data_IF_224536202779
#
_entry.id   IF_224536202779
#
_cell.length_a   1.000
_cell.length_b   1.000
_cell.length_c   1.000
_cell.angle_alpha   90.00
_cell.angle_beta   90.00
_cell.angle_gamma   90.00
#
_symmetry.space_group_name_H-M   'P 1'
#
loop_
_entity.id
_entity.type
_entity.pdbx_description
1 polymer ?
#
# COMPACT_ATOMS: atom_id res chain seq x y z
N UNK A 1 15.01 -1.23 2.16
CA UNK A 1 14.19 -0.86 3.21
C UNK A 1 13.19 -1.28 2.98
N UNK A 2 12.26 -2.13 1.97
CA UNK A 2 11.21 -2.31 1.04
C UNK A 2 10.82 -4.01 1.70
N UNK A 3 12.00 -5.19 1.44
CA UNK A 3 11.56 -6.48 1.15
C UNK A 3 11.10 -7.45 2.34
N UNK A 4 10.75 -6.85 3.70
CA UNK A 4 10.15 -6.87 4.79
C UNK A 4 8.76 -6.55 4.57
N UNK A 5 8.03 -5.46 4.46
CA UNK A 5 6.87 -4.86 3.73
C UNK A 5 6.65 -5.59 2.28
N UNK A 6 7.31 -6.02 1.66
CA UNK A 6 7.07 -6.85 0.32
C UNK A 6 6.66 -8.65 1.04
N UNK A 7 7.25 -8.83 1.76
CA UNK A 7 7.19 -10.14 2.39
C UNK A 7 5.83 -10.29 3.00
N UNK A 8 5.73 -9.51 4.43
CA UNK A 8 4.03 -9.06 4.73
C UNK A 8 3.17 -9.21 3.79
N UNK A 9 3.54 -8.63 2.25
CA UNK A 9 2.37 -8.08 1.59
C UNK A 9 2.32 -9.28 0.76
N UNK A 10 3.20 -10.67 0.86
CA UNK A 10 2.75 -11.98 -0.64
C UNK A 10 2.95 -12.93 1.04
N UNK A 11 2.83 -12.71 1.70
CA UNK A 11 2.03 -13.94 2.86
C UNK A 11 0.49 -12.87 3.13
N UNK A 12 0.24 -12.28 2.66
CA UNK A 12 -1.46 -11.81 3.02
C UNK A 12 -1.61 -11.88 1.48
N UNK A 13 -1.10 -11.91 0.13
CA UNK A 13 -1.75 -12.65 -1.11
C UNK A 13 -1.63 -14.50 -0.93
N UNK A 14 -1.00 -14.43 -0.29
CA UNK A 14 -0.91 -16.41 -0.31
C UNK A 14 -1.99 -16.41 0.83
N UNK A 15 -2.36 -15.80 1.63
CA UNK A 15 -3.40 -16.30 2.48
C UNK A 15 -5.08 -16.11 2.03
N UNK A 16 -4.78 -15.35 1.15
CA UNK A 16 -5.98 -14.95 0.25
C UNK A 16 -6.73 -15.46 -1.04
N UNK A 17 -4.84 -15.98 -1.60
CA UNK A 17 -5.00 -17.08 -2.65
C UNK A 17 -4.00 -17.88 -2.71
N UNK A 18 -4.63 -19.07 -1.74
CA UNK A 18 -3.54 -20.40 -1.55
C UNK A 18 -2.90 -20.83 -2.37
N UNK A 19 -3.52 -20.69 -3.67
CA UNK A 19 -3.32 -21.62 -4.96
C UNK A 19 -1.82 -20.85 -5.35
N UNK A 20 -1.61 -19.82 -5.08
CA UNK A 20 0.29 -19.03 -5.62
C UNK A 20 0.92 -19.39 -4.68
N UNK A 21 1.08 -20.48 -3.71
CA UNK A 21 2.39 -21.71 -2.87
C UNK A 21 3.06 -20.76 -2.72
N UNK A 22 3.32 -19.57 -2.20
CA UNK A 22 4.30 -19.07 -1.62
C UNK A 22 5.79 -19.51 -1.30
N UNK A 23 5.76 -20.52 -0.72
CA UNK A 23 6.58 -21.19 0.03
C UNK A 23 7.49 -21.64 -1.15
N UNK A 24 6.65 -22.25 -2.52
CA UNK A 24 7.59 -22.34 -3.62
C UNK A 24 8.83 -21.50 -4.07
N UNK A 25 8.53 -20.39 -3.34
CA UNK A 25 9.39 -18.95 -3.86
C UNK A 25 10.51 -18.57 -2.85
N UNK A 26 10.33 -19.32 -1.74
CA UNK A 26 11.07 -18.75 -0.61
C UNK A 26 12.27 -19.64 -0.43
N UNK A 27 13.39 -19.00 -0.07
CA UNK A 27 14.76 -19.78 0.72
C UNK A 27 14.74 -20.11 2.12
N UNK A 28 15.04 -20.98 2.82
CA UNK A 28 14.93 -20.90 4.28
C UNK A 28 14.99 -19.85 4.97
N UNK A 29 15.59 -18.79 5.07
CA UNK A 29 15.63 -17.58 5.73
C UNK A 29 13.86 -16.66 5.31
N UNK A 30 13.57 -16.99 3.89
CA UNK A 30 12.27 -16.49 3.84
C UNK A 30 11.24 -17.29 4.25
N UNK A 31 11.40 -18.50 4.47
CA UNK A 31 10.41 -19.35 5.33
C UNK A 31 10.55 -19.07 6.63
N UNK A 32 11.30 -18.79 7.41
CA UNK A 32 11.47 -17.94 8.63
C UNK A 32 10.60 -16.18 9.17
N UNK A 33 11.32 -15.91 7.60
CA UNK A 33 10.84 -14.34 8.01
C UNK A 33 8.91 -14.40 7.90
N UNK A 34 8.66 -14.81 7.24
CA UNK A 34 7.39 -15.19 6.81
C UNK A 34 6.66 -16.42 8.27
N UNK A 35 7.40 -16.70 8.59
CA UNK A 35 6.37 -17.86 9.99
C UNK A 35 6.55 -16.91 10.93
N UNK A 36 7.82 -15.89 11.34
CA UNK A 36 7.59 -14.95 12.13
C UNK A 36 6.83 -13.64 11.83
N UNK A 37 6.65 -13.17 10.84
CA UNK A 37 5.97 -12.14 10.45
C UNK A 37 4.20 -12.73 10.78
N UNK A 38 3.66 -13.65 10.45
CA UNK A 38 2.45 -14.44 10.72
C UNK A 38 2.30 -14.17 12.27
N UNK A 39 3.19 -14.54 12.94
CA UNK A 39 2.97 -14.81 14.54
C UNK A 39 3.11 -12.54 15.34
N UNK A 40 3.82 -12.04 14.80
CA UNK A 40 3.87 -10.77 14.95
C UNK A 40 3.63 -9.47 14.68
N UNK A 41 3.09 -8.31 15.14
CA UNK A 41 2.78 -7.44 14.88
C UNK A 41 3.41 -6.53 13.75
N UNK A 42 2.86 -5.05 13.22
CA UNK A 42 3.57 -4.40 12.28
C UNK A 42 4.80 -3.76 12.53
N UNK A 43 4.83 -3.36 13.87
CA UNK A 43 6.22 -3.14 14.62
C UNK A 43 7.33 -3.76 14.42
N UNK A 44 7.48 -4.77 14.89
CA UNK A 44 8.29 -5.83 14.88
C UNK A 44 8.51 -6.38 13.50
N UNK A 45 7.52 -6.47 12.77
CA UNK A 45 7.60 -7.08 11.22
C UNK A 45 8.82 -6.26 10.80
N UNK A 46 8.42 -5.03 11.05
CA UNK A 46 8.90 -3.52 10.18
C UNK A 46 10.28 -3.42 10.24
N UNK A 47 10.59 -3.42 11.83
CA UNK A 47 12.03 -3.50 12.35
C UNK A 47 13.13 -5.25 12.00
N UNK A 48 12.09 -6.75 11.91
CA UNK A 48 12.60 -7.62 11.50
C UNK A 48 12.89 -7.95 9.71
N UNK A 49 11.88 -6.97 9.26
CA UNK A 49 12.40 -6.48 7.41
C UNK A 49 13.07 -5.48 7.04
N UNK A 50 13.86 -4.49 8.18
CA UNK A 50 14.91 -3.57 7.62
C UNK A 50 15.71 -4.23 6.66
N UNK A 51 16.28 -3.44 5.43
CA UNK A 51 17.42 -3.51 5.06
C UNK A 51 17.28 -5.11 4.34
N UNK A 52 16.42 -5.72 4.40
CA UNK A 52 16.31 -6.91 3.28
C UNK A 52 16.12 -6.53 1.98
N UNK A 53 16.34 -7.29 1.00
CA UNK A 53 16.13 -7.49 -0.17
C UNK A 53 15.11 -8.50 -0.40
N UNK A 54 14.44 -8.44 -1.22
CA UNK A 54 13.52 -9.77 -1.83
C UNK A 54 14.49 -10.96 -2.67
N UNK A 55 15.67 -10.39 -2.99
CA UNK A 55 16.60 -11.75 -3.64
C UNK A 55 17.17 -12.58 -2.04
N UNK A 56 17.07 -11.68 -1.44
CA UNK A 56 17.74 -12.26 0.10
C UNK A 56 17.13 -13.49 0.65
N UNK A 57 15.85 -13.69 0.19
CA UNK A 57 14.46 -14.22 0.90
C UNK A 57 13.75 -15.15 0.14
N UNK A 58 14.27 -15.04 -1.40
CA UNK A 58 13.54 -16.21 -2.04
C UNK A 58 14.37 -16.40 -2.73
N UNK A 59 14.33 -18.09 -3.47
CA UNK A 59 14.99 -18.75 -4.66
C UNK A 59 14.51 -17.84 -5.93
N UNK A 60 13.40 -17.59 -6.23
CA UNK A 60 12.65 -16.99 -7.05
C UNK A 60 11.60 -15.68 -6.91
N UNK A 61 11.64 -14.90 -7.48
CA UNK A 61 11.02 -13.67 -7.34
C UNK A 61 9.31 -13.70 -7.55
N UNK A 62 8.52 -13.87 -6.87
CA UNK A 62 7.38 -14.48 -7.07
C UNK A 62 6.19 -13.29 -7.89
N UNK A 63 7.25 -11.88 -7.67
CA UNK A 63 6.56 -11.06 -8.24
C UNK A 63 6.44 -10.50 -9.45
N UNK A 64 7.46 -11.54 -10.14
CA UNK A 64 7.61 -11.38 -11.66
C UNK A 64 7.28 -12.51 -12.47
N UNK A 65 6.32 -13.29 -11.45
CA UNK A 65 5.25 -14.67 -12.32
C UNK A 65 3.99 -13.80 -12.21
N UNK A 66 3.13 -14.98 -13.76
CA UNK A 66 2.10 -14.61 -14.17
C UNK A 66 0.86 -14.53 -13.25
N UNK A 67 1.01 -15.56 -12.33
CA UNK A 67 -0.02 -16.30 -11.51
C UNK A 67 -0.31 -15.12 -10.33
N UNK A 68 1.19 -14.78 -9.88
CA UNK A 68 1.09 -13.42 -8.70
C UNK A 68 0.71 -12.19 -9.61
N UNK A 69 1.16 -11.86 -10.57
CA UNK A 69 0.81 -10.39 -11.44
C UNK A 69 -0.88 -10.79 -11.61
N UNK A 70 -1.75 -11.45 -11.95
CA UNK A 70 -2.83 -11.73 -12.42
C UNK A 70 -3.37 -11.35 -11.01
N UNK A 71 -3.44 -12.16 -9.31
CA UNK A 71 -3.98 -11.82 -8.70
C UNK A 71 -3.70 -10.10 -7.90
N UNK A 72 -2.05 -9.70 -8.50
CA UNK A 72 -1.63 -8.34 -7.93
C UNK A 72 -3.11 -7.42 -8.79
N UNK A 73 -3.15 -7.32 -9.92
CA UNK A 73 -3.60 -6.80 -10.97
C UNK A 73 -5.35 -6.65 -10.18
N UNK A 74 -5.57 -7.40 -9.30
CA UNK A 74 -7.11 -7.15 -9.13
C UNK A 74 -7.24 -6.34 -8.10
N UNK A 75 -6.11 -6.19 -7.55
CA UNK A 75 -6.05 -4.94 -6.54
C UNK A 75 -5.74 -3.39 -7.46
N UNK A 76 -5.36 -3.48 -8.46
CA UNK A 76 -5.24 -2.12 -9.22
C UNK A 76 -6.25 -1.15 -8.84
N UNK A 77 -5.62 -0.23 -8.37
CA UNK A 77 -6.65 1.66 -8.55
C UNK A 77 -6.65 1.99 -9.64
N UNK A 78 -7.77 3.05 -9.98
CA UNK A 78 -7.59 3.94 -10.52
C UNK A 78 -8.42 3.32 -11.98
N UNK A 79 -8.59 1.81 -12.00
CA UNK A 79 -9.19 1.41 -13.20
C UNK A 79 -10.50 1.79 -13.65
N UNK A 80 -11.39 1.99 -12.39
CA UNK A 80 -12.84 2.36 -12.58
C UNK A 80 -12.68 3.69 -11.07
N UNK A 81 -13.91 4.65 -11.62
CA UNK A 81 -13.97 5.71 -10.37
C UNK A 81 -14.63 5.11 -8.44
N UNK A 82 -14.16 5.69 -8.03
CA UNK A 82 -14.55 5.10 -6.97
C UNK A 82 -15.89 6.22 -6.49
N UNK A 83 -17.27 5.55 -6.41
CA UNK A 83 -18.50 5.49 -6.21
C UNK A 83 -18.58 6.78 -5.14
N UNK A 84 -17.59 7.24 -4.19
CA UNK A 84 -18.37 8.28 -3.44
C UNK A 84 -16.63 9.14 -3.24
N UNK A 85 -17.28 10.32 -2.75
CA UNK A 85 -15.91 11.15 -3.30
C UNK A 85 -15.03 10.81 -1.52
N UNK A 86 -13.81 11.21 -1.76
CA UNK A 86 -12.06 10.40 -1.84
C UNK A 86 -11.55 11.60 -1.23
N UNK A 87 -10.79 11.60 0.31
CA UNK A 87 -9.76 11.98 0.77
C UNK A 87 -8.51 11.60 0.80
N UNK A 88 -7.18 12.12 0.10
CA UNK A 88 -6.40 11.42 -0.85
C UNK A 88 -5.17 11.98 -0.33
N UNK A 89 -4.28 11.84 0.46
CA UNK A 89 -3.36 12.44 0.99
C UNK A 89 -1.60 11.88 1.01
N UNK A 90 -0.82 12.10 0.82
CA UNK A 90 0.53 11.29 0.61
C UNK A 90 1.78 12.51 0.86
N UNK A 91 3.06 11.85 1.68
CA UNK A 91 3.87 12.50 1.98
C UNK A 91 4.71 12.90 0.69
N UNK A 92 5.32 13.54 0.32
CA UNK A 92 5.92 14.24 -1.06
C UNK A 92 7.34 13.27 -0.86
N UNK A 93 8.25 12.73 0.26
CA UNK A 93 9.36 12.40 0.41
C UNK A 93 9.28 11.30 0.87
N UNK A 94 8.25 10.17 0.57
CA UNK A 94 7.95 9.12 1.47
C UNK A 94 8.62 7.94 0.53
N UNK A 95 9.39 7.13 1.96
CA UNK A 95 10.56 6.12 1.10
C UNK A 95 10.21 5.22 1.45
N UNK A 96 8.74 4.69 1.78
CA UNK A 96 8.39 3.39 1.63
C UNK A 96 7.31 3.03 0.61
N UNK A 97 6.41 3.63 0.32
CA UNK A 97 4.94 4.25 -1.09
C UNK A 97 5.87 5.21 -1.95
N UNK A 98 5.89 5.29 -2.86
CA UNK A 98 6.70 6.16 -4.57
C UNK A 98 5.04 7.05 -4.69
N UNK A 99 5.58 7.90 -4.12
CA UNK A 99 4.56 9.06 -4.41
C UNK A 99 3.96 9.33 -5.81
N UNK A 100 4.71 8.84 -6.79
CA UNK A 100 3.98 9.12 -8.27
C UNK A 100 3.07 7.98 -8.30
N UNK A 101 2.54 6.85 -7.17
CA UNK A 101 1.81 5.88 -7.17
C UNK A 101 0.29 6.65 -6.93
N UNK A 102 0.54 7.47 -6.03
CA UNK A 102 -0.73 8.61 -5.39
C UNK A 102 -1.35 9.42 -6.08
N UNK A 103 0.29 10.13 -7.32
CA UNK A 103 -0.48 11.07 -8.01
C UNK A 103 -1.02 10.86 -9.05
N UNK A 104 -0.46 9.62 -9.59
CA UNK A 104 -1.03 8.79 -10.66
C UNK A 104 -2.46 8.28 -10.48
N UNK A 105 -2.84 7.71 -9.32
CA UNK A 105 -4.19 7.37 -8.84
C UNK A 105 -5.21 8.26 -8.73
N UNK A 106 -4.75 9.83 -8.35
CA UNK A 106 -5.65 10.82 -7.94
C UNK A 106 -6.05 11.49 -9.75
N UNK A 107 -4.66 11.26 -10.55
CA UNK A 107 -5.18 11.48 -12.30
C UNK A 107 -6.22 11.07 -12.64
N UNK A 108 -5.87 9.40 -12.58
CA UNK A 108 -6.78 8.18 -13.01
C UNK A 108 -8.26 8.52 -12.69
N UNK A 109 -8.32 8.69 -11.15
CA UNK A 109 -9.83 9.25 -10.89
C UNK A 109 -9.77 10.09 -11.06
N UNK A 110 -10.07 11.36 -10.81
CA UNK A 110 -10.11 12.53 -11.77
C UNK A 110 -10.65 12.95 -12.98
N UNK A 111 -9.56 11.79 -14.00
CA UNK A 111 -10.06 11.50 -15.44
C UNK A 111 -11.84 10.60 -15.50
N UNK A 112 -11.71 10.32 -14.84
CA UNK A 112 -12.89 9.50 -14.60
C UNK A 112 -14.11 10.27 -14.32
N UNK A 113 -14.63 11.42 -13.86
CA UNK A 113 -14.96 12.16 -12.61
C UNK A 113 -15.13 11.93 -11.07
N UNK A 114 -14.67 11.74 -10.39
CA UNK A 114 -14.47 11.00 -9.29
C UNK A 114 -13.97 12.61 -8.62
N UNK A 115 -14.88 12.34 -7.11
CA UNK A 115 -14.95 14.03 -6.39
C UNK A 115 -13.39 13.37 -5.33
N UNK A 116 -12.17 14.02 -5.67
CA UNK A 116 -10.89 14.11 -4.83
C UNK A 116 -10.31 14.97 -4.28
N UNK A 117 -10.47 14.88 -2.94
CA UNK A 117 -9.71 16.20 -2.44
C UNK A 117 -8.36 15.52 -1.94
N UNK A 118 -7.22 16.11 -3.09
CA UNK A 118 -5.72 15.78 -2.98
C UNK A 118 -5.48 16.87 -1.82
N UNK A 119 -4.13 15.86 -1.10
CA UNK A 119 -3.25 16.85 -0.05
C UNK A 119 -1.92 16.04 -0.55
N UNK A 120 -1.11 17.00 -0.55
CA UNK A 120 0.29 16.80 -0.71
C UNK A 120 1.24 17.16 0.39
N UNK A 121 2.16 16.45 1.06
CA UNK A 121 2.69 16.99 2.25
C UNK A 121 4.50 16.69 1.76
N UNK A 122 4.56 18.13 0.68
CA UNK A 122 6.12 17.29 0.16
C UNK A 122 7.75 17.50 0.74
N UNK A 123 6.92 17.67 2.07
CA UNK A 123 8.23 17.69 2.92
C UNK A 123 8.43 16.58 3.57
N UNK A 124 7.43 15.87 3.72
CA UNK A 124 7.26 14.66 4.88
C UNK A 124 7.52 13.23 4.23
N UNK A 125 8.07 12.17 4.80
CA UNK A 125 8.20 11.09 4.66
C UNK A 125 7.25 10.18 5.32
N UNK A 126 7.10 8.88 4.73
CA UNK A 126 6.21 7.93 5.21
C UNK A 126 5.37 8.19 6.42
N UNK A 127 6.06 8.20 7.73
CA UNK A 127 5.56 8.25 8.84
C UNK A 127 4.92 9.77 9.28
N UNK A 128 6.13 10.66 9.03
CA UNK A 128 5.22 12.18 8.85
C UNK A 128 4.11 12.63 8.07
N UNK A 129 3.68 12.27 6.65
CA UNK A 129 2.61 12.16 5.91
C UNK A 129 1.61 11.35 6.71
N UNK A 130 1.36 9.91 7.31
CA UNK A 130 0.47 9.21 7.94
C UNK A 130 -0.12 10.08 9.15
N UNK A 131 1.64 10.62 10.07
CA UNK A 131 0.81 11.63 11.14
C UNK A 131 -0.32 12.83 10.93
N UNK A 132 0.38 13.60 9.81
CA UNK A 132 -0.07 15.00 9.91
C UNK A 132 -1.21 14.98 8.99
N UNK A 133 -1.41 14.08 8.08
CA UNK A 133 -2.68 13.78 7.29
C UNK A 133 -3.41 13.43 8.48
N UNK A 134 -3.67 12.71 8.98
CA UNK A 134 -4.63 11.55 9.80
C UNK A 134 -6.01 12.91 10.37
N UNK A 135 -5.72 13.54 10.89
CA UNK A 135 -6.60 14.64 11.74
C UNK A 135 -7.26 15.65 10.56
N UNK A 136 -6.76 15.64 9.61
CA UNK A 136 -6.98 16.69 8.21
C UNK A 136 -8.20 15.82 8.06
N UNK A 137 -7.65 14.33 7.54
CA UNK A 137 -8.82 12.99 7.20
C UNK A 137 -10.03 13.08 7.33
N UNK A 138 -9.61 12.80 9.22
CA UNK A 138 -10.42 12.32 10.01
C UNK A 138 -11.98 13.63 10.23
N UNK A 139 -11.35 14.98 10.14
CA UNK A 139 -11.82 16.00 10.46
C UNK A 139 -12.30 16.37 8.86
N UNK A 140 -12.52 15.97 7.71
CA UNK A 140 -12.94 15.44 5.94
C UNK A 140 -14.01 14.95 6.32
N UNK A 141 -14.00 13.75 6.54
CA UNK A 141 -14.72 12.90 6.60
C UNK A 141 -15.58 12.65 7.97
N UNK A 142 -15.62 13.26 9.06
CA UNK A 142 -16.60 13.95 9.56
C UNK A 142 -17.83 14.62 9.38
N UNK A 143 -17.27 15.77 8.29
CA UNK A 143 -17.79 16.73 7.65
C UNK A 143 -18.94 15.55 6.30
N UNK A 144 -18.79 15.04 6.28
CA UNK A 144 -19.63 13.87 5.08
C UNK A 144 -20.51 12.98 6.29
N UNK A 145 -20.17 12.87 7.54
CA UNK A 145 -21.50 12.11 8.55
C UNK A 145 -22.38 13.66 8.72
N UNK A 146 -22.09 14.69 9.19
CA UNK A 146 -22.76 15.97 9.05
C UNK A 146 -23.57 16.54 7.96
N UNK A 147 -23.38 15.76 7.40
CA UNK A 147 -24.28 16.35 5.53
C UNK A 147 -23.50 17.72 5.03
N UNK A 148 -22.29 17.79 5.12
CA UNK A 148 -21.61 18.71 4.43
C UNK A 148 -21.26 18.38 3.06
N UNK A 149 -21.19 19.22 2.35
CA UNK A 149 -20.77 19.04 0.76
C UNK A 149 -19.43 18.43 1.29
N UNK A 150 -19.04 17.78 0.11
CA UNK A 150 -17.71 17.24 -0.05
C UNK A 150 -16.60 18.38 -0.91
N UNK A 151 -15.50 18.48 -0.26
CA UNK A 151 -14.65 19.63 -1.09
C UNK A 151 -13.98 18.86 -1.62
N UNK A 152 -13.62 19.05 -3.12
CA UNK A 152 -12.11 18.48 -3.83
C UNK A 152 -11.48 19.11 -4.76
N UNK A 153 -10.76 18.84 -5.34
CA UNK A 153 -9.66 19.37 -5.92
C UNK A 153 -9.31 18.96 -7.23
N UNK A 154 -10.07 17.51 -7.35
CA UNK A 154 -10.65 17.55 -8.58
C UNK A 154 -12.29 17.36 -8.21
#
# INVERSE_FOLDING_TARGET
IGAGLILMAAAGQNAAFPELGLDKYLNDKGRGYVDFMKKNCVAENAVAGLFQHISDVTVKNPLDEPDWQARLNESHLGTKAPDAPVYLYHGGLDELIPYAVGERLRADWCGKGARVQWKSYPLLGHIGGVTVGALPAADWLAGRFAGRAAPGNC
#
